data_IF_119530285400
#
_entry.id   IF_119530285400
#
_cell.length_a   1.000
_cell.length_b   1.000
_cell.length_c   1.000
_cell.angle_alpha   90.00
_cell.angle_beta   90.00
_cell.angle_gamma   90.00
#
_symmetry.space_group_name_H-M   'P 1'
#
loop_
_entity.id
_entity.type
_entity.pdbx_description
1 polymer ?
#
# COMPACT_ATOMS: atom_id res chain seq x y z
N UNK A 1 11.05 -12.85 -4.23
CA UNK A 1 12.54 -11.67 -4.31
C UNK A 1 12.23 -10.90 -3.13
N UNK A 2 11.64 -9.90 -2.85
CA UNK A 2 11.74 -9.62 -1.60
C UNK A 2 11.84 -10.18 -0.10
N UNK A 3 11.41 -11.41 0.24
CA UNK A 3 11.41 -12.36 1.29
C UNK A 3 12.62 -13.09 1.00
N UNK A 4 13.19 -13.34 -0.22
CA UNK A 4 14.77 -13.73 -0.46
C UNK A 4 15.78 -13.26 -0.16
N UNK A 5 15.77 -12.06 -0.82
CA UNK A 5 17.05 -11.14 -0.71
C UNK A 5 16.47 -10.33 1.17
N UNK A 6 15.59 -10.42 1.78
CA UNK A 6 15.95 -10.01 3.58
C UNK A 6 15.95 -11.20 4.13
N UNK A 7 15.77 -12.64 3.94
CA UNK A 7 16.38 -13.50 4.35
C UNK A 7 17.99 -13.56 4.12
N UNK A 8 18.48 -13.52 3.04
CA UNK A 8 19.63 -12.97 3.02
C UNK A 8 20.75 -12.48 3.67
N UNK A 9 20.26 -10.82 3.69
CA UNK A 9 20.76 -10.05 5.07
C UNK A 9 20.21 -10.06 6.51
N UNK A 10 19.26 -10.65 6.68
CA UNK A 10 19.36 -11.19 8.21
C UNK A 10 19.99 -12.65 8.06
N UNK A 11 20.21 -13.44 7.65
CA UNK A 11 21.36 -14.84 7.60
C UNK A 11 23.08 -14.11 7.95
N UNK A 12 23.09 -12.98 6.86
CA UNK A 12 24.03 -12.26 7.29
C UNK A 12 24.75 -11.61 8.56
N UNK A 13 23.81 -10.68 9.34
CA UNK A 13 23.51 -10.61 10.45
C UNK A 13 23.34 -11.17 11.53
N UNK A 14 23.08 -12.86 11.27
CA UNK A 14 23.17 -13.80 12.47
C UNK A 14 21.76 -13.41 12.71
N UNK A 15 20.73 -12.78 12.31
CA UNK A 15 19.43 -12.79 12.65
C UNK A 15 18.23 -13.34 11.84
N UNK A 16 17.01 -13.43 12.86
CA UNK A 16 15.77 -13.64 12.05
C UNK A 16 14.29 -13.25 12.18
N UNK A 17 13.55 -13.01 11.70
CA UNK A 17 12.70 -12.56 11.72
C UNK A 17 11.61 -13.51 12.33
N UNK A 18 10.24 -13.00 13.68
CA UNK A 18 9.34 -13.83 13.78
C UNK A 18 8.41 -13.94 12.63
N UNK A 19 7.49 -14.55 13.21
CA UNK A 19 6.18 -14.84 11.97
C UNK A 19 5.87 -13.85 11.48
N UNK A 20 5.45 -13.05 12.03
CA UNK A 20 4.96 -11.70 11.82
C UNK A 20 5.59 -10.59 11.37
N UNK A 21 6.44 -10.46 12.15
CA UNK A 21 7.53 -9.31 11.55
C UNK A 21 7.80 -9.07 10.49
N UNK A 22 7.93 -9.91 9.33
CA UNK A 22 8.04 -9.51 7.68
C UNK A 22 7.05 -9.11 7.27
N UNK A 23 5.37 -9.20 7.74
CA UNK A 23 4.33 -8.82 7.42
C UNK A 23 3.70 -7.08 7.67
N UNK A 24 4.97 -7.27 9.27
CA UNK A 24 4.67 -5.67 9.81
C UNK A 24 5.99 -5.20 9.09
N UNK A 25 6.65 -5.40 9.02
CA UNK A 25 8.07 -4.58 8.32
C UNK A 25 7.57 -4.32 6.60
N UNK A 26 6.93 -4.97 6.11
CA UNK A 26 6.43 -4.89 4.70
C UNK A 26 5.24 -4.08 4.15
N UNK A 27 3.87 -4.08 5.66
CA UNK A 27 3.08 -3.07 5.74
C UNK A 27 4.07 -1.55 5.75
N UNK A 28 4.88 -2.06 6.35
CA UNK A 28 5.61 0.14 6.94
C UNK A 28 6.07 0.11 5.52
N UNK A 29 7.02 -0.41 5.06
CA UNK A 29 7.60 0.07 3.78
C UNK A 29 7.31 -0.20 2.74
N UNK A 30 5.60 -0.60 2.59
CA UNK A 30 5.16 -0.51 1.37
C UNK A 30 5.65 -1.50 0.36
N UNK A 31 6.19 -2.87 0.61
CA UNK A 31 7.10 -3.70 0.67
C UNK A 31 8.11 -3.42 -0.77
N UNK A 32 8.43 -2.11 -0.29
CA UNK A 32 9.49 -1.15 -1.19
C UNK A 32 10.70 -2.38 -0.84
N UNK A 33 11.61 -2.79 -1.37
CA UNK A 33 12.36 -3.40 -1.15
C UNK A 33 13.83 -2.54 -0.54
N UNK A 34 14.14 -1.16 -1.09
CA UNK A 34 14.81 -0.49 -0.72
C UNK A 34 14.84 0.10 0.36
N UNK A 35 13.41 0.60 0.44
CA UNK A 35 12.90 1.29 1.79
C UNK A 35 13.01 -0.20 3.01
N UNK A 36 12.60 -1.39 2.49
CA UNK A 36 13.00 -2.60 3.64
C UNK A 36 14.39 -2.76 3.74
N UNK A 37 15.53 -2.93 2.75
CA UNK A 37 16.40 -3.37 3.46
C UNK A 37 16.92 -2.15 4.02
N UNK A 38 16.97 -0.77 4.08
CA UNK A 38 17.18 0.29 4.95
C UNK A 38 15.94 0.11 6.44
N UNK A 39 15.16 -0.36 6.72
CA UNK A 39 14.71 -0.71 8.04
C UNK A 39 15.09 -1.89 8.13
N UNK A 40 15.83 -2.91 7.53
CA UNK A 40 16.58 -4.33 8.12
C UNK A 40 17.73 -3.94 8.59
N UNK A 41 18.76 -3.17 7.69
CA UNK A 41 19.74 -2.82 8.72
C UNK A 41 19.93 -2.11 10.23
N UNK A 42 18.89 -1.16 9.69
CA UNK A 42 18.77 -0.76 11.39
C UNK A 42 17.88 -1.66 12.50
N UNK A 43 17.58 -2.34 12.40
CA UNK A 43 16.63 -3.44 13.13
C UNK A 43 17.76 -4.36 13.62
N UNK A 44 18.47 -5.25 12.42
CA UNK A 44 20.37 -5.89 12.75
C UNK A 44 20.93 -4.82 13.76
N UNK A 45 21.44 -3.80 13.21
CA UNK A 45 22.10 -3.09 14.39
C UNK A 45 21.29 -2.93 15.71
N UNK A 46 19.93 -3.02 15.88
CA UNK A 46 19.24 -2.49 17.24
C UNK A 46 19.43 -3.88 18.15
N UNK A 47 18.86 -4.94 17.52
CA UNK A 47 18.82 -6.43 17.76
C UNK A 47 20.35 -6.70 18.89
N UNK A 48 21.00 -6.09 18.36
CA UNK A 48 22.31 -6.20 19.02
C UNK A 48 22.90 -8.02 19.13
N UNK A 49 22.88 -8.61 20.44
CA UNK A 49 23.20 -10.15 20.52
C UNK A 49 21.80 -10.86 20.46
N UNK A 50 20.99 -10.39 20.41
CA UNK A 50 19.99 -10.93 20.25
C UNK A 50 19.17 -11.57 19.11
N UNK A 51 18.96 -13.18 18.87
CA UNK A 51 19.02 -13.50 17.29
C UNK A 51 17.53 -13.24 16.70
N UNK A 52 16.14 -12.97 16.98
CA UNK A 52 15.24 -12.59 16.91
C UNK A 52 14.58 -11.47 16.91
N UNK A 53 14.17 -10.44 15.87
CA UNK A 53 13.73 -9.51 15.64
C UNK A 53 12.39 -9.61 15.46
N UNK A 54 11.45 -9.34 16.51
CA UNK A 54 9.96 -9.44 16.88
C UNK A 54 9.40 -8.28 16.08
N UNK A 55 7.85 -8.34 16.20
CA UNK A 55 6.99 -7.14 15.76
C UNK A 55 7.02 -6.00 16.39
N UNK A 56 7.63 -6.06 17.83
CA UNK A 56 7.86 -5.01 18.73
C UNK A 56 9.01 -4.27 18.15
N UNK A 57 10.08 -4.79 18.38
CA UNK A 57 11.58 -4.21 17.85
C UNK A 57 11.19 -3.36 16.38
N UNK A 58 10.45 -4.28 15.42
CA UNK A 58 10.35 -3.22 14.16
C UNK A 58 9.36 -2.00 14.36
N UNK A 59 8.30 -2.02 15.95
CA UNK A 59 7.84 -0.74 15.48
C UNK A 59 8.41 0.28 16.27
N UNK A 60 9.45 -0.34 16.85
CA UNK A 60 10.32 0.47 17.70
C UNK A 60 11.47 1.35 16.94
N UNK A 61 12.20 0.69 16.22
CA UNK A 61 13.02 1.08 15.15
C UNK A 61 12.23 2.01 13.63
N UNK A 62 11.39 1.50 12.97
CA UNK A 62 10.90 1.97 12.02
C UNK A 62 9.99 3.31 12.37
N UNK A 63 9.93 3.67 13.51
CA UNK A 63 8.86 4.77 14.22
C UNK A 63 7.73 4.67 13.18
N UNK A 64 7.18 5.92 13.49
CA UNK A 64 6.19 6.66 12.07
C UNK A 64 6.90 6.90 11.41
N UNK A 65 7.43 6.91 9.90
CA UNK A 65 7.76 7.85 8.83
C UNK A 65 6.68 8.26 8.22
N UNK A 66 6.92 9.47 7.28
CA UNK A 66 5.83 10.23 6.70
C UNK A 66 4.84 9.22 5.65
N UNK A 67 5.61 8.41 5.21
CA UNK A 67 5.01 7.27 4.45
C UNK A 67 4.17 6.45 4.97
N UNK A 68 4.90 6.09 6.16
CA UNK A 68 3.14 5.23 6.98
C UNK A 68 2.24 5.83 7.41
N UNK A 69 2.42 6.79 7.92
CA UNK A 69 1.48 7.82 7.97
C UNK A 69 0.35 7.95 6.73
N UNK A 70 0.86 8.41 5.76
CA UNK A 70 0.23 8.59 4.19
C UNK A 70 -0.17 6.67 4.05
N UNK A 71 0.30 5.42 4.40
CA UNK A 71 0.00 4.46 4.47
C UNK A 71 -1.29 4.31 5.01
N UNK A 72 -1.44 5.00 6.56
CA UNK A 72 -2.64 4.48 7.33
C UNK A 72 -3.34 5.70 6.96
N UNK A 73 -3.49 6.70 5.91
CA UNK A 73 -4.80 7.32 5.69
C UNK A 73 -5.47 6.74 4.35
N UNK A 74 -4.37 5.66 3.76
CA UNK A 74 -4.69 5.25 2.29
C UNK A 74 -5.69 3.70 2.34
N UNK A 75 -5.01 3.25 3.31
CA UNK A 75 -5.70 2.21 4.26
C UNK A 75 -7.34 2.71 5.14
N UNK A 76 -7.43 3.42 5.54
CA UNK A 76 -8.72 4.33 5.66
C UNK A 76 -9.34 4.58 5.17
N UNK A 77 -8.88 5.09 3.65
CA UNK A 77 -10.03 5.66 2.85
C UNK A 77 -10.62 4.26 2.00
N UNK A 78 -9.38 3.07 1.60
CA UNK A 78 -9.88 1.89 1.29
C UNK A 78 -10.85 1.27 1.62
N UNK A 79 -10.90 0.96 3.49
CA UNK A 79 -11.80 0.57 4.37
C UNK A 79 -12.92 1.41 4.73
N UNK A 80 -13.55 2.50 3.80
CA UNK A 80 -14.42 3.34 3.89
C UNK A 80 -14.41 3.93 5.41
N UNK A 81 -12.96 3.84 6.14
CA UNK A 81 -13.54 4.56 7.67
C UNK A 81 -13.23 6.15 7.26
N UNK A 82 -14.29 7.27 7.41
CA UNK A 82 -13.80 8.39 7.46
C UNK A 82 -13.52 8.68 8.41
N UNK A 83 -14.17 8.38 9.82
CA UNK A 83 -13.45 8.90 11.19
C UNK A 83 -12.23 8.85 11.15
N UNK A 84 -11.65 7.39 10.73
CA UNK A 84 -10.27 7.30 10.57
C UNK A 84 -9.26 7.80 9.55
N UNK A 85 -10.07 8.60 8.18
CA UNK A 85 -9.33 9.24 6.72
C UNK A 85 -9.08 10.27 7.66
N UNK A 86 -10.13 10.61 7.85
CA UNK A 86 -9.94 12.10 8.30
C UNK A 86 -9.11 12.45 9.60
N UNK A 87 -8.75 11.75 10.94
CA UNK A 87 -7.81 11.82 12.40
C UNK A 87 -6.48 11.93 11.11
N UNK A 88 -6.34 10.82 10.54
CA UNK A 88 -4.98 10.65 10.05
C UNK A 88 -4.52 11.81 8.76
N UNK A 89 -5.40 12.51 7.94
CA UNK A 89 -5.40 13.37 7.69
C UNK A 89 -4.84 14.44 8.30
N UNK A 90 -5.07 15.02 9.45
CA UNK A 90 -5.11 15.87 10.23
C UNK A 90 -3.80 15.87 10.73
N UNK A 91 -3.20 14.69 11.03
CA UNK A 91 -2.01 13.93 11.83
C UNK A 91 -1.22 14.48 11.04
N UNK A 92 -1.21 13.51 9.28
CA UNK A 92 -0.35 14.37 8.53
C UNK A 92 0.00 15.46 8.32
N UNK A 93 -1.11 16.53 8.29
CA UNK A 93 -1.05 18.52 7.90
C UNK A 93 -0.32 18.75 9.12
N UNK A 94 -0.27 18.11 10.36
CA UNK A 94 -0.11 18.85 11.79
C UNK A 94 1.57 18.05 11.86
N UNK A 95 2.07 17.23 11.22
CA UNK A 95 3.81 16.84 11.12
C UNK A 95 4.24 17.68 9.65
N UNK A 96 3.54 18.45 8.76
CA UNK A 96 3.98 18.98 7.90
C UNK A 96 4.19 18.11 6.43
N UNK A 97 3.27 17.39 6.63
CA UNK A 97 3.39 16.28 5.34
C UNK A 97 2.69 17.11 3.80
N UNK A 98 3.57 17.57 2.60
CA UNK A 98 3.46 18.04 1.90
C UNK A 98 1.69 17.51 1.24
N UNK A 99 1.34 18.53 0.99
CA UNK A 99 -0.35 18.20 0.05
C UNK A 99 -0.51 17.18 -1.28
N UNK A 100 0.56 17.85 -1.98
CA UNK A 100 0.95 16.86 -3.00
C UNK A 100 1.39 15.16 -2.94
N UNK A 101 2.14 15.06 -1.81
CA UNK A 101 2.57 13.86 -1.64
C UNK A 101 1.48 13.28 -1.29
N UNK A 102 0.40 13.91 -0.39
CA UNK A 102 -0.97 13.31 -0.12
C UNK A 102 -1.81 12.90 -1.23
N UNK A 103 -1.76 13.67 -1.96
CA UNK A 103 -2.72 13.22 -3.34
C UNK A 103 -2.05 12.66 -4.04
N UNK A 104 -0.97 12.78 -4.47
CA UNK A 104 -0.22 11.45 -5.34
C UNK A 104 -0.33 10.14 -4.63
N UNK A 105 0.22 10.12 -3.31
CA UNK A 105 -0.48 8.25 -3.01
C UNK A 105 -2.02 7.64 -2.92
N UNK A 106 -2.78 8.72 -2.20
CA UNK A 106 -4.08 8.73 -2.67
C UNK A 106 -4.37 8.46 -4.10
N UNK A 107 -3.50 9.28 -5.34
CA UNK A 107 -4.22 8.88 -6.62
C UNK A 107 -3.34 7.59 -6.58
N UNK A 108 -2.60 6.59 -6.73
CA UNK A 108 -1.73 5.37 -6.67
C UNK A 108 -2.55 4.61 -6.10
N UNK A 109 -3.31 4.74 -5.06
CA UNK A 109 -4.16 3.57 -4.40
C UNK A 109 -5.05 3.40 -5.25
N UNK A 110 -5.78 4.59 -5.68
CA UNK A 110 -7.56 4.61 -6.50
C UNK A 110 -7.36 4.01 -7.79
N UNK A 111 -5.87 3.89 -8.24
CA UNK A 111 -5.16 3.22 -9.16
C UNK A 111 -5.02 2.05 -9.03
N UNK A 112 -4.78 1.81 -8.00
CA UNK A 112 -4.68 0.00 -7.59
C UNK A 112 -5.69 -0.74 -7.47
N UNK A 113 -6.66 -0.02 -7.05
CA UNK A 113 -8.27 -0.14 -6.54
C UNK A 113 -8.82 -0.25 -8.55
N UNK A 114 -8.68 0.36 -9.13
CA UNK A 114 -9.55 0.48 -10.37
C UNK A 114 -8.71 -0.71 -11.15
N UNK A 115 -7.57 -0.91 -11.16
CA UNK A 115 -6.94 -1.97 -11.94
C UNK A 115 -7.09 -3.10 -11.34
N UNK A 116 -7.94 -3.36 -10.03
CA UNK A 116 -8.06 -4.60 -9.39
C UNK A 116 -9.76 -4.97 -9.82
N UNK A 117 -10.17 -3.85 -9.90
CA UNK A 117 -11.80 -3.71 -10.42
C UNK A 117 -11.76 -4.56 -12.04
N UNK A 118 -11.12 -3.96 -12.88
CA UNK A 118 -10.80 -4.08 -14.05
C UNK A 118 -10.66 -5.91 -14.43
N UNK A 119 -9.66 -5.82 -13.17
CA UNK A 119 -9.32 -7.31 -13.42
C UNK A 119 -10.07 -8.74 -12.94
N UNK A 120 -11.05 -8.08 -12.04
CA UNK A 120 -11.98 -8.86 -11.35
C UNK A 120 -12.80 -9.01 -12.40
N UNK A 121 -13.67 -7.92 -13.14
CA UNK A 121 -14.30 -8.41 -14.33
C UNK A 121 -14.17 -8.53 -15.46
N UNK A 122 -12.39 -8.45 -15.75
CA UNK A 122 -12.31 -9.54 -16.64
C UNK A 122 -12.39 -11.01 -17.09
N UNK A 123 -13.05 -11.59 -16.08
CA UNK A 123 -13.00 -13.20 -16.23
C UNK A 123 -11.88 -13.99 -15.87
N UNK A 124 -10.65 -13.43 -16.21
CA UNK A 124 -9.35 -14.39 -16.02
C UNK A 124 -9.04 -14.55 -14.75
N UNK A 125 -9.23 -14.16 -13.83
CA UNK A 125 -8.46 -14.04 -12.63
C UNK A 125 -9.77 -15.64 -12.30
N UNK A 126 -9.05 -17.26 -11.69
CA UNK A 126 -9.93 -18.22 -11.10
C UNK A 126 -10.71 -17.74 -9.76
N UNK A 127 -11.86 -18.28 -9.35
CA UNK A 127 -12.96 -18.02 -8.48
C UNK A 127 -12.22 -17.06 -7.25
N UNK A 128 -11.61 -15.95 -7.34
CA UNK A 128 -11.55 -15.21 -6.27
C UNK A 128 -13.18 -14.21 -5.69
N UNK A 129 -12.48 -14.39 -4.40
CA UNK A 129 -13.87 -13.72 -3.56
C UNK A 129 -12.79 -12.98 -2.46
N UNK A 130 -13.44 -12.10 -1.80
CA UNK A 130 -13.04 -10.86 -0.97
C UNK A 130 -12.64 -11.66 0.37
N UNK A 131 -13.36 -12.93 0.82
CA UNK A 131 -13.50 -13.63 2.27
C UNK A 131 -11.72 -14.86 1.98
N UNK A 132 -11.80 -14.55 0.65
CA UNK A 132 -10.35 -16.00 0.51
C UNK A 132 -9.21 -15.18 1.43
N UNK A 133 -8.63 -16.51 2.04
CA UNK A 133 -7.38 -15.88 2.79
C UNK A 133 -5.82 -15.57 2.16
N UNK A 134 -5.33 -15.08 2.46
CA UNK A 134 -3.92 -14.33 1.54
C UNK A 134 -3.04 -16.08 1.06
N UNK A 135 -2.98 -17.52 1.52
CA UNK A 135 -1.95 -18.51 1.39
C UNK A 135 -2.93 -19.13 0.21
N UNK A 136 -4.28 -19.13 0.44
CA UNK A 136 -5.26 -19.66 -0.74
C UNK A 136 -5.21 -18.97 -1.53
N UNK A 137 -5.23 -17.63 -1.70
CA UNK A 137 -5.01 -16.46 -2.99
C UNK A 137 -3.57 -16.84 -4.02
N UNK A 138 -2.25 -17.28 -2.83
CA UNK A 138 -1.34 -17.31 -3.66
C UNK A 138 -1.00 -18.83 -4.02
N UNK A 139 -1.74 -19.86 -3.81
CA UNK A 139 -1.82 -21.13 -4.56
C UNK A 139 -2.85 -21.08 -5.81
N UNK A 140 -3.77 -20.55 -5.65
CA UNK A 140 -5.03 -20.37 -7.06
C UNK A 140 -5.06 -19.64 -7.77
N UNK A 141 -5.21 -18.02 -7.46
CA UNK A 141 -5.12 -17.13 -7.64
C UNK A 141 -3.62 -16.24 -8.73
N UNK A 142 -2.80 -16.02 -7.57
CA UNK A 142 -1.49 -15.22 -8.02
C UNK A 142 -0.54 -16.31 -9.23
N UNK A 143 -0.98 -17.68 -9.57
CA UNK A 143 -0.22 -18.05 -10.75
C UNK A 143 -0.46 -17.70 -11.65
N UNK A 144 -1.77 -17.15 -11.76
CA UNK A 144 -2.70 -16.74 -13.34
C UNK A 144 -2.27 -15.31 -13.25
N UNK A 145 -2.52 -15.00 -12.38
CA UNK A 145 -1.59 -13.08 -12.73
C UNK A 145 -0.34 -13.27 -12.97
N UNK A 146 0.53 -14.33 -12.55
CA UNK A 146 2.03 -14.17 -12.99
C UNK A 146 1.99 -14.11 -14.14
N UNK A 147 1.37 -15.48 -14.70
CA UNK A 147 0.91 -16.10 -16.41
C UNK A 147 0.57 -14.48 -17.44
N UNK A 148 -0.39 -13.83 -16.67
CA UNK A 148 -0.62 -12.49 -17.37
C UNK A 148 0.41 -11.37 -16.98
N UNK A 149 1.22 -11.32 -15.83
CA UNK A 149 2.30 -10.20 -16.57
C UNK A 149 3.82 -10.92 -16.99
N UNK A 150 3.63 -12.09 -17.39
CA UNK A 150 5.14 -12.53 -18.43
C UNK A 150 4.64 -12.18 -19.27
N UNK A 151 3.22 -12.07 -19.93
CA UNK A 151 3.06 -12.03 -21.12
C UNK A 151 3.12 -10.35 -21.37
N UNK A 152 3.20 -9.58 -20.61
CA UNK A 152 2.85 -8.32 -21.15
C UNK A 152 4.43 -7.34 -20.76
N UNK A 153 5.65 -7.89 -20.79
CA UNK A 153 6.61 -7.53 -20.66
C UNK A 153 6.87 -6.52 -19.24
N UNK A 154 8.37 -6.79 -19.38
CA UNK A 154 9.20 -6.77 -17.82
C UNK A 154 9.05 -5.27 -17.08
N UNK A 155 7.75 -3.73 -18.16
CA UNK A 155 8.01 -3.26 -17.29
C UNK A 155 6.54 -2.12 -17.47
N UNK A 156 6.08 -2.48 -15.65
CA UNK A 156 4.91 -1.51 -15.49
C UNK A 156 4.26 -1.43 -14.37
N UNK A 157 4.25 -0.23 -13.70
CA UNK A 157 4.01 -0.03 -11.76
C UNK A 157 2.38 -0.52 -11.99
N UNK A 158 1.47 -1.35 -13.03
CA UNK A 158 0.67 -1.73 -13.06
C UNK A 158 0.44 -3.09 -11.74
N UNK A 159 -0.98 -3.17 -11.61
CA UNK A 159 -0.92 -3.95 -10.47
C UNK A 159 -0.53 -5.86 -10.36
N UNK A 160 -0.43 -6.43 -11.34
CA UNK A 160 -0.03 -7.36 -11.89
C UNK A 160 1.43 -7.56 -11.33
N UNK A 161 2.13 -6.17 -11.47
CA UNK A 161 3.54 -6.21 -11.53
C UNK A 161 4.00 -6.10 -9.76
N UNK A 162 3.34 -6.01 -9.28
CA UNK A 162 3.41 -5.32 -7.71
C UNK A 162 3.68 -6.78 -6.75
N UNK A 163 4.11 -6.83 -5.30
CA UNK A 163 4.16 -7.84 -4.62
C UNK A 163 2.65 -8.88 -4.44
N UNK A 164 2.24 -10.15 -4.28
CA UNK A 164 1.33 -10.70 -4.17
C UNK A 164 0.25 -10.02 -3.32
N UNK A 165 1.01 -9.36 -1.89
CA UNK A 165 0.03 -9.11 -1.00
C UNK A 165 -0.33 -7.91 -1.70
N UNK A 166 -0.01 -6.67 -2.19
CA UNK A 166 -0.56 -5.47 -2.86
C UNK A 166 -2.04 -6.03 -3.05
N UNK A 167 -1.37 -7.12 -4.45
CA UNK A 167 -2.15 -7.47 -5.14
C UNK A 167 -3.65 -8.01 -5.05
N UNK A 168 -3.43 -8.65 -3.71
CA UNK A 168 -4.80 -9.26 -3.08
C UNK A 168 -4.94 -8.41 -2.07
N UNK A 169 -4.52 -7.37 -1.37
CA UNK A 169 -5.46 -6.08 -1.08
C UNK A 169 -6.17 -5.95 -1.91
N UNK A 170 -5.69 -5.19 -2.95
CA UNK A 170 -5.96 -4.20 -4.03
C UNK A 170 -7.30 -4.96 -4.80
N UNK A 171 -6.87 -6.41 -4.92
CA UNK A 171 -8.33 -7.24 -5.34
C UNK A 171 -9.62 -7.38 -4.21
N UNK A 172 -9.39 -7.95 -3.32
CA UNK A 172 -10.35 -7.81 -2.20
C UNK A 172 -10.71 -6.28 -1.71
N UNK A 173 -10.07 -5.36 -2.05
CA UNK A 173 -11.18 -4.34 -1.67
C UNK A 173 -11.49 -3.60 -2.35
N UNK A 174 -11.12 -3.80 -3.95
CA UNK A 174 -11.80 -3.14 -5.47
C UNK A 174 -13.29 -3.84 -5.44
N UNK A 175 -13.74 -5.35 -4.72
CA UNK A 175 -14.65 -5.51 -4.35
C UNK A 175 -16.30 -4.43 -3.94
N UNK A 176 -15.66 -3.57 -3.07
CA UNK A 176 -16.43 -2.23 -2.27
C UNK A 176 -16.58 -1.43 -3.35
N UNK A 177 -16.08 -1.05 -4.68
CA UNK A 177 -15.86 -0.17 -5.51
C UNK A 177 -16.45 -0.16 -6.78
N UNK A 178 -17.19 0.42 -7.25
CA UNK A 178 -17.52 0.41 -8.57
C UNK A 178 -16.43 1.10 -9.55
N UNK A 179 -16.55 0.52 -11.22
CA UNK A 179 -15.97 1.08 -11.96
C UNK A 179 -15.88 2.65 -11.98
N UNK A 180 -17.22 3.35 -12.19
CA UNK A 180 -17.44 4.57 -12.69
C UNK A 180 -17.03 5.39 -11.29
N UNK A 181 -17.32 5.05 -9.68
CA UNK A 181 -16.61 5.86 -8.64
C UNK A 181 -15.07 5.53 -8.91
N UNK A 182 -14.57 5.05 -9.24
CA UNK A 182 -13.03 4.74 -9.04
C UNK A 182 -12.75 5.65 -9.85
N UNK A 183 -12.94 6.02 -11.56
CA UNK A 183 -12.66 6.80 -12.15
C UNK A 183 -13.04 8.27 -11.99
N UNK A 184 -14.08 8.80 -11.34
CA UNK A 184 -14.66 9.95 -11.00
C UNK A 184 -13.48 10.53 -9.66
N UNK A 185 -13.38 9.76 -8.91
CA UNK A 185 -12.43 10.12 -7.78
C UNK A 185 -10.86 9.92 -8.40
N UNK A 186 -10.20 9.49 -10.08
CA UNK A 186 -9.35 9.58 -10.53
C UNK A 186 -9.07 11.47 -11.44
N UNK A 187 -10.49 11.82 -12.04
CA UNK A 187 -10.34 12.95 -12.47
C UNK A 187 -10.83 13.41 -10.96
N UNK A 188 -11.42 13.62 -10.24
CA UNK A 188 -11.01 14.72 -9.19
C UNK A 188 -9.80 14.80 -8.71
N UNK A 189 -9.02 13.79 -7.85
CA UNK A 189 -7.10 13.83 -7.86
C UNK A 189 -6.79 14.40 -8.75
N UNK A 190 -7.06 14.13 -10.02
CA UNK A 190 -6.22 15.22 -11.46
C UNK A 190 -6.53 16.53 -11.12
N UNK A 191 -7.64 16.84 -11.03
CA UNK A 191 -8.21 18.39 -10.39
C UNK A 191 -7.71 19.04 -9.53
N UNK A 192 -7.47 18.01 -8.35
CA UNK A 192 -6.89 18.83 -6.96
C UNK A 192 -5.58 19.12 -7.21
N UNK A 193 -4.72 17.90 -8.18
CA UNK A 193 -2.97 18.30 -8.44
C UNK A 193 -2.97 19.38 -9.09
N UNK A 194 -3.75 19.81 -10.40
CA UNK A 194 -4.02 20.90 -10.86
C UNK A 194 -3.65 22.37 -10.50
N UNK A 195 -5.17 21.81 -9.52
CA UNK A 195 -5.25 23.35 -8.18
C UNK A 195 -3.79 23.34 -7.84
N UNK A 196 -3.76 22.68 -7.16
CA UNK A 196 -2.65 23.13 -5.46
C UNK A 196 -1.05 23.32 -6.69
N UNK A 197 -0.85 23.04 -7.80
CA UNK A 197 0.25 23.33 -8.50
C UNK A 197 0.05 25.31 -8.81
N UNK A 198 -1.26 25.61 -9.66
CA UNK A 198 -1.82 26.71 -10.28
C UNK A 198 -2.68 27.59 -9.56
N UNK A 199 -3.17 27.10 -8.08
CA UNK A 199 -3.83 28.49 -7.52
C UNK A 199 -4.01 28.29 -5.95
N UNK A 200 -4.25 29.58 -5.51
CA UNK A 200 -4.41 29.45 -4.14
C UNK A 200 -5.22 29.09 -3.56
N UNK A 201 -5.99 28.01 -4.15
CA UNK A 201 -7.50 27.44 -3.51
C UNK A 201 -6.45 26.60 -1.77
N UNK A 202 -7.91 26.82 -1.06
CA UNK A 202 -7.14 25.72 0.60
C UNK A 202 -7.02 24.57 -0.03
N UNK A 203 -5.90 24.05 0.14
CA UNK A 203 -5.39 22.18 -0.53
C UNK A 203 -6.34 21.48 0.87
N UNK A 204 -6.67 21.76 2.08
CA UNK A 204 -6.92 21.03 3.34
C UNK A 204 -8.41 20.74 2.85
N UNK A 205 -9.22 22.16 2.41
CA UNK A 205 -10.67 21.85 2.36
C UNK A 205 -11.17 21.31 1.15
N UNK A 206 -9.93 21.21 0.33
CA UNK A 206 -10.10 20.32 -1.08
C UNK A 206 -9.60 19.04 -1.10
N UNK A 207 -9.06 18.48 -0.11
CA UNK A 207 -8.43 17.29 -0.16
C UNK A 207 -9.62 16.42 1.15
N UNK A 208 -10.53 17.59 2.49
CA UNK A 208 -11.05 16.82 2.85
C UNK A 208 -12.50 16.46 2.61
N UNK A 209 -12.78 16.98 1.56
CA UNK A 209 -13.77 16.64 0.18
C UNK A 209 -13.58 15.61 -0.54
N UNK A 210 -12.52 15.69 -0.96
CA UNK A 210 -12.46 14.49 -1.31
C UNK A 210 -11.97 13.23 -0.80
N UNK A 211 -11.51 13.08 0.62
CA UNK A 211 -11.72 11.85 1.36
C UNK A 211 -13.12 11.38 1.58
N UNK A 212 -14.52 12.36 1.81
CA UNK A 212 -15.76 12.45 2.47
C UNK A 212 -16.03 11.60 1.14
N UNK A 213 -16.09 11.88 -0.13
CA UNK A 213 -16.26 11.17 -1.69
C UNK A 213 -15.92 10.11 -1.53
N UNK A 214 -14.36 9.63 -1.32
CA UNK A 214 -14.22 8.25 -1.26
C UNK A 214 -14.93 7.29 -0.46
N UNK A 215 -15.10 7.77 0.98
CA UNK A 215 -15.16 7.21 2.09
C UNK A 215 -17.16 6.90 2.35
N UNK A 216 -17.83 7.45 1.46
CA UNK A 216 -19.18 7.57 1.08
C UNK A 216 -19.76 6.51 0.01
#
# INVERSE_FOLDING_TARGET
MFLNTAREILERGGKRLSPGAINVLGRKTGFNLRESMGELDKLITYAGDDDIIGEGDIDVITGKTKEDSVFDLTSALVSRNLKKALLTFRDLIDHHVHYLMIVTMIGREVRLLLQGRILLKSGRLPSFRSEMDFNKFQRVVYPEIKRLNDKRGKKSRALIGQHPYVIYNALKNAESFSYNELVGYLEQISNIDIALKTTGKDPELTIERLLIEICK
#
